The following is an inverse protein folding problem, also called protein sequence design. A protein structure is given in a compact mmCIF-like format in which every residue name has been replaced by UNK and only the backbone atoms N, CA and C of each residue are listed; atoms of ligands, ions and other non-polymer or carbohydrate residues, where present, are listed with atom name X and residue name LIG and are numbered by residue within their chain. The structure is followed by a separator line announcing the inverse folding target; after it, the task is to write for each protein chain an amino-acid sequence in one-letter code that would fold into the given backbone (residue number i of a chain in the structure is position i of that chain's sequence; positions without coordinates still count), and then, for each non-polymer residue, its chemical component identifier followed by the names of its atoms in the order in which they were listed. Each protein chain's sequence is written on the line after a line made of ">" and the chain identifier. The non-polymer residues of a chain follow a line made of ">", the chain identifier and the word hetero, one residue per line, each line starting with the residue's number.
data_IF_659781382311
#
_entry.id   IF_659781382311
#
_cell.length_a   1.000
_cell.length_b   1.000
_cell.length_c   1.000
_cell.angle_alpha   90.00
_cell.angle_beta   90.00
_cell.angle_gamma   90.00
#
_symmetry.space_group_name_H-M   'P 1'
#
loop_
_entity.id
_entity.type
_entity.pdbx_description
1 polymer ?
#
# COMPACT_ATOMS: atom_id res chain seq x y z
N UNK A 1 88.74 23.66 74.34
CA UNK A 1 87.53 22.96 75.31
C UNK A 1 86.96 21.81 74.24
N UNK A 2 87.05 20.35 74.67
CA UNK A 2 86.51 19.23 74.29
C UNK A 2 85.71 18.86 74.52
N UNK A 3 84.04 18.69 73.67
CA UNK A 3 82.97 17.67 73.82
C UNK A 3 83.12 16.59 73.90
N UNK A 4 82.41 16.11 75.12
CA UNK A 4 82.83 14.75 75.43
C UNK A 4 81.90 13.62 74.85
N UNK A 5 82.69 12.60 73.74
CA UNK A 5 82.25 11.60 73.21
C UNK A 5 80.88 10.42 73.88
N UNK A 6 79.91 10.53 74.20
CA UNK A 6 79.22 9.59 74.87
C UNK A 6 79.80 7.79 74.74
N UNK A 7 80.26 7.34 75.23
CA UNK A 7 80.89 6.05 75.81
C UNK A 7 79.77 4.78 75.49
N UNK A 8 80.45 3.77 74.16
CA UNK A 8 79.21 2.96 73.62
C UNK A 8 79.43 2.11 75.00
N UNK A 9 78.66 1.83 75.73
CA UNK A 9 78.59 0.65 76.70
C UNK A 9 77.14 0.46 76.94
N UNK A 10 76.95 -0.72 76.51
CA UNK A 10 75.63 -1.65 76.40
C UNK A 10 74.65 -1.67 76.22
N UNK A 11 74.40 -1.52 75.32
CA UNK A 11 73.04 -2.20 74.34
C UNK A 11 72.87 -3.43 74.41
N UNK A 12 71.48 -3.76 75.92
CA UNK A 12 71.49 -5.04 75.77
C UNK A 12 70.94 -6.06 74.78
N UNK A 13 71.25 -7.03 74.69
CA UNK A 13 70.92 -7.83 73.47
C UNK A 13 69.26 -7.90 73.24
N UNK A 14 68.69 -7.89 74.27
CA UNK A 14 67.12 -7.88 74.18
C UNK A 14 66.74 -6.86 73.61
N UNK A 15 66.76 -5.85 73.87
CA UNK A 15 66.58 -4.41 72.91
C UNK A 15 66.96 -4.42 71.86
N UNK A 16 67.56 -4.96 71.14
CA UNK A 16 68.50 -5.26 69.87
C UNK A 16 67.21 -6.21 68.82
N UNK A 17 66.84 -7.21 69.75
CA UNK A 17 65.80 -8.01 69.57
C UNK A 17 64.32 -7.46 69.56
N UNK A 18 64.10 -6.84 70.44
CA UNK A 18 62.78 -6.19 70.28
C UNK A 18 62.91 -5.07 69.33
N UNK A 19 64.07 -3.86 68.77
CA UNK A 19 64.13 -3.26 68.20
C UNK A 19 64.23 -3.87 66.68
N UNK A 20 64.33 -4.71 66.36
CA UNK A 20 64.63 -5.66 64.95
C UNK A 20 63.00 -6.31 64.84
N UNK A 21 62.52 -6.91 65.50
CA UNK A 21 60.56 -7.46 65.79
C UNK A 21 60.36 -6.02 65.65
N UNK A 22 60.24 -5.02 66.28
CA UNK A 22 59.65 -3.64 65.89
C UNK A 22 59.44 -3.40 64.79
N UNK A 23 60.73 -3.71 63.61
CA UNK A 23 61.58 -3.10 62.28
C UNK A 23 60.58 -3.98 61.60
N UNK A 24 60.24 -5.62 62.14
CA UNK A 24 59.69 -6.68 61.10
C UNK A 24 58.24 -6.05 60.69
N UNK A 25 57.34 -6.35 61.94
CA UNK A 25 56.24 -5.47 62.11
C UNK A 25 56.05 -4.29 61.85
N UNK A 26 56.59 -3.50 61.51
CA UNK A 26 56.77 -2.09 60.50
C UNK A 26 56.33 -2.16 59.44
N UNK A 27 57.40 -3.15 58.52
CA UNK A 27 57.82 -3.44 57.32
C UNK A 27 56.76 -4.16 56.82
N UNK A 28 56.02 -5.42 57.90
CA UNK A 28 54.62 -6.20 57.55
C UNK A 28 53.47 -4.81 57.25
N UNK A 29 53.24 -4.50 58.37
CA UNK A 29 52.02 -3.18 58.42
C UNK A 29 52.37 -2.56 56.70
N UNK A 30 53.41 -1.61 56.51
CA UNK A 30 53.19 -0.80 55.62
C UNK A 30 53.02 -1.46 54.42
N UNK A 31 54.20 -2.75 54.07
CA UNK A 31 53.35 -3.70 53.13
C UNK A 31 52.31 -3.63 52.73
N UNK A 32 51.36 -4.31 53.86
CA UNK A 32 49.69 -4.43 53.60
C UNK A 32 49.04 -3.32 53.47
N UNK A 33 49.65 -1.85 54.14
CA UNK A 33 48.90 -0.52 53.64
C UNK A 33 49.43 -0.14 52.28
N UNK A 34 50.44 -0.40 51.75
CA UNK A 34 50.46 -0.09 50.31
C UNK A 34 49.22 -1.43 48.96
N UNK A 35 50.23 -2.25 49.77
CA UNK A 35 48.55 -3.24 49.42
C UNK A 35 47.54 -2.64 49.13
N UNK A 36 46.96 -2.48 50.03
CA UNK A 36 45.40 -1.88 49.83
C UNK A 36 45.21 -0.38 49.37
N UNK A 37 46.43 0.16 49.35
CA UNK A 37 46.67 1.45 48.45
C UNK A 37 46.46 1.15 47.26
N UNK A 38 46.88 -0.06 46.78
CA UNK A 38 47.08 -0.40 45.20
C UNK A 38 45.63 -0.77 44.91
N UNK A 39 44.82 -1.89 45.83
CA UNK A 39 44.16 -2.32 45.48
C UNK A 39 42.73 -1.47 45.50
N UNK A 40 42.33 -0.43 46.83
CA UNK A 40 42.19 1.26 46.42
C UNK A 40 41.87 1.70 45.05
N UNK A 41 43.14 1.94 44.91
CA UNK A 41 43.44 2.54 43.22
C UNK A 41 42.67 1.82 42.04
N UNK A 42 43.09 0.60 42.06
CA UNK A 42 42.20 -0.35 41.32
C UNK A 42 40.86 -0.44 41.29
N UNK A 43 40.20 -0.64 42.34
CA UNK A 43 38.83 -0.50 42.62
C UNK A 43 38.20 1.17 42.15
N UNK A 44 39.19 2.32 42.54
CA UNK A 44 38.32 3.82 41.70
C UNK A 44 38.93 3.97 40.34
N UNK A 45 39.15 3.22 40.25
CA UNK A 45 39.70 2.91 38.70
C UNK A 45 38.79 2.21 38.16
N UNK A 46 38.04 0.74 38.28
CA UNK A 46 36.77 0.45 38.31
C UNK A 46 35.54 0.91 37.93
N UNK A 47 35.29 1.91 39.44
CA UNK A 47 34.47 2.57 39.74
C UNK A 47 34.35 4.04 38.75
N UNK A 48 35.14 4.60 38.05
CA UNK A 48 35.20 5.75 37.62
C UNK A 48 34.72 4.85 35.51
N UNK A 49 35.79 3.71 35.74
CA UNK A 49 35.10 2.98 34.36
C UNK A 49 33.49 2.83 34.06
N UNK A 50 33.16 2.48 34.95
CA UNK A 50 31.56 1.99 35.24
C UNK A 50 30.50 3.36 34.97
N UNK A 51 31.37 4.47 35.98
CA UNK A 51 30.86 5.62 35.82
C UNK A 51 30.14 6.13 34.32
N UNK A 52 31.74 6.17 33.63
CA UNK A 52 31.15 6.05 32.27
C UNK A 52 30.69 5.37 31.46
N UNK A 53 30.56 4.00 31.82
CA UNK A 53 29.64 3.47 31.00
C UNK A 53 28.23 3.85 31.45
N UNK A 54 27.96 4.39 32.51
CA UNK A 54 26.52 4.43 33.33
C UNK A 54 25.79 6.15 32.49
N UNK A 55 27.10 6.77 32.58
CA UNK A 55 26.19 8.12 31.54
C UNK A 55 26.57 7.45 29.62
N UNK A 56 26.62 6.94 29.95
CA UNK A 56 26.91 6.51 28.02
C UNK A 56 25.64 5.86 28.03
N UNK A 57 25.20 4.87 29.02
CA UNK A 57 23.49 4.22 28.98
C UNK A 57 22.90 5.46 28.86
N UNK A 58 23.02 6.53 30.11
CA UNK A 58 21.83 7.54 30.27
C UNK A 58 21.29 8.40 28.57
N UNK A 59 22.63 8.55 28.29
CA UNK A 59 22.43 9.14 26.99
C UNK A 59 21.77 8.49 26.20
N UNK A 60 22.17 6.98 26.05
CA UNK A 60 21.53 6.14 25.12
C UNK A 60 19.63 6.24 25.54
N UNK A 61 19.15 5.89 26.67
CA UNK A 61 17.72 6.13 27.88
C UNK A 61 17.37 7.24 26.86
N UNK A 62 17.82 8.95 26.77
CA UNK A 62 17.70 9.94 26.67
C UNK A 62 17.13 10.18 25.58
N UNK A 63 18.25 9.56 24.60
CA UNK A 63 17.69 8.84 23.13
C UNK A 63 16.51 8.52 22.78
N UNK A 64 16.73 7.63 23.39
CA UNK A 64 15.14 6.48 22.38
C UNK A 64 14.30 6.84 23.49
N UNK A 65 14.09 7.90 24.21
CA UNK A 65 12.78 8.06 25.30
C UNK A 65 12.41 9.33 23.71
N UNK A 66 13.09 10.51 23.43
CA UNK A 66 13.13 11.11 22.49
C UNK A 66 12.13 10.52 21.13
N UNK A 67 13.45 9.45 20.51
CA UNK A 67 12.50 8.50 19.71
C UNK A 67 11.59 8.37 20.01
N UNK A 68 10.64 7.80 21.21
CA UNK A 68 9.68 7.02 21.31
C UNK A 68 8.74 7.91 21.68
N UNK A 69 9.03 8.96 21.83
CA UNK A 69 7.84 10.69 21.99
C UNK A 69 7.49 10.96 20.44
N UNK A 70 8.64 11.08 19.26
CA UNK A 70 8.51 11.30 18.05
C UNK A 70 7.47 10.47 17.29
N UNK A 71 7.92 8.90 18.06
CA UNK A 71 6.91 8.09 17.27
C UNK A 71 5.31 8.27 17.47
N UNK A 72 5.60 8.70 18.79
CA UNK A 72 3.67 8.53 19.51
C UNK A 72 3.26 9.95 18.75
N UNK A 73 4.12 11.17 18.41
CA UNK A 73 3.21 11.96 18.36
C UNK A 73 2.75 11.99 16.62
N UNK A 74 3.97 11.03 15.88
CA UNK A 74 3.32 10.38 14.69
C UNK A 74 2.34 9.94 14.78
N UNK A 75 2.20 8.42 15.70
CA UNK A 75 1.08 7.95 15.51
C UNK A 75 -0.51 8.28 16.09
N UNK A 76 -0.31 9.67 16.72
CA UNK A 76 -1.59 10.51 16.97
C UNK A 76 -1.89 11.57 15.70
N UNK A 77 -0.84 11.77 14.71
CA UNK A 77 -0.65 12.44 13.72
C UNK A 77 -1.88 11.57 12.78
N UNK A 78 -1.37 10.08 12.69
CA UNK A 78 -1.70 8.77 11.74
C UNK A 78 -3.54 9.22 12.42
N UNK A 79 -3.32 8.58 13.42
CA UNK A 79 -4.97 8.50 14.17
C UNK A 79 -5.82 9.87 13.59
N UNK A 80 -5.53 11.27 13.62
CA UNK A 80 -6.48 12.13 13.22
C UNK A 80 -6.38 12.12 12.18
N UNK A 81 -5.30 11.81 10.85
CA UNK A 81 -5.64 11.31 9.65
C UNK A 81 -6.29 10.59 9.56
N UNK A 82 -6.88 9.29 10.07
CA UNK A 82 -7.49 8.19 9.61
C UNK A 82 -8.75 8.87 10.15
N UNK A 83 -9.10 9.76 11.50
CA UNK A 83 -10.40 9.94 12.02
C UNK A 83 -10.93 11.66 10.64
N UNK A 84 -9.93 11.51 10.30
CA UNK A 84 -10.25 12.82 8.84
C UNK A 84 -10.74 11.94 7.98
N UNK A 85 -10.32 11.18 7.22
CA UNK A 85 -10.98 10.02 5.85
C UNK A 85 -12.12 9.46 6.44
N UNK A 86 -11.95 9.01 7.85
CA UNK A 86 -13.87 8.45 8.12
C UNK A 86 -14.34 9.05 7.98
N UNK A 87 -14.14 10.39 8.21
CA UNK A 87 -15.47 11.51 8.56
C UNK A 87 -15.52 12.05 6.67
N UNK A 88 -14.73 12.12 5.68
CA UNK A 88 -14.85 12.19 4.59
C UNK A 88 -15.50 11.40 3.82
N UNK A 89 -15.54 9.56 4.18
CA UNK A 89 -16.02 8.63 3.36
C UNK A 89 -17.30 8.74 3.65
N UNK A 90 -17.74 8.85 5.63
CA UNK A 90 -19.03 8.85 5.65
C UNK A 90 -19.80 9.68 5.02
N UNK A 91 -19.15 11.42 4.65
CA UNK A 91 -19.78 12.34 3.18
C UNK A 91 -20.36 11.75 2.56
N UNK A 92 -18.92 11.15 1.67
CA UNK A 92 -19.32 10.69 0.38
C UNK A 92 -20.36 9.82 0.01
N UNK A 93 -20.76 8.77 1.35
CA UNK A 93 -21.56 7.70 1.13
C UNK A 93 -23.06 8.28 1.60
N UNK A 94 -22.77 9.51 2.52
CA UNK A 94 -23.97 10.42 2.75
C UNK A 94 -24.76 11.01 1.49
N UNK A 95 -23.82 11.39 0.52
CA UNK A 95 -23.90 11.87 -0.59
C UNK A 95 -24.51 11.48 -1.62
N UNK A 96 -24.00 9.85 -1.66
CA UNK A 96 -24.07 9.47 -2.53
C UNK A 96 -25.55 8.88 -2.57
N UNK A 97 -26.16 8.28 -1.20
CA UNK A 97 -27.48 7.99 -1.24
C UNK A 97 -28.26 8.62 -1.70
N UNK A 98 -28.22 10.45 -1.30
CA UNK A 98 -28.94 11.46 -1.64
C UNK A 98 -28.84 11.16 -3.24
N UNK A 99 -27.80 11.22 -4.19
CA UNK A 99 -27.62 11.37 -5.19
C UNK A 99 -28.54 10.07 -6.08
N UNK A 100 -28.47 8.93 -5.00
CA UNK A 100 -29.24 7.72 -5.80
C UNK A 100 -30.71 8.02 -5.88
N UNK A 101 -31.37 8.57 -4.62
CA UNK A 101 -32.51 8.99 -4.44
C UNK A 101 -33.36 10.19 -5.41
N UNK A 102 -32.08 11.24 -5.27
CA UNK A 102 -32.86 12.57 -6.68
C UNK A 102 -32.92 11.55 -8.04
N UNK A 103 -31.89 10.61 -8.44
CA UNK A 103 -31.54 10.29 -9.78
C UNK A 103 -33.18 9.21 -9.77
N UNK A 104 -33.40 8.26 -8.84
CA UNK A 104 -34.82 7.37 -8.55
C UNK A 104 -35.85 7.98 -8.94
N UNK A 105 -36.04 9.45 -8.33
CA UNK A 105 -37.00 10.31 -8.15
C UNK A 105 -37.35 10.81 -10.00
N UNK A 106 -36.43 11.14 -10.84
CA UNK A 106 -36.04 11.66 -11.75
C UNK A 106 -36.96 10.51 -12.93
N UNK A 107 -36.10 9.52 -12.12
CA UNK A 107 -36.55 8.29 -13.15
C UNK A 107 -37.93 7.65 -13.21
N UNK A 108 -38.82 7.72 -12.11
CA UNK A 108 -40.07 7.52 -12.27
C UNK A 108 -40.64 8.86 -12.61
N UNK A 109 -40.09 10.29 -12.39
CA UNK A 109 -40.89 11.36 -12.70
C UNK A 109 -41.13 11.08 -14.74
N UNK A 110 -39.45 10.65 -14.88
CA UNK A 110 -39.52 10.65 -16.65
C UNK A 110 -40.18 9.15 -16.97
N UNK A 111 -40.54 8.20 -16.27
CA UNK A 111 -41.78 7.20 -16.63
C UNK A 111 -43.05 7.70 -16.69
N UNK A 112 -43.51 8.31 -15.79
CA UNK A 112 -44.92 9.01 -15.60
C UNK A 112 -44.96 10.29 -16.95
N UNK A 113 -43.81 10.84 -17.47
CA UNK A 113 -44.19 11.55 -18.68
C UNK A 113 -43.85 10.99 -20.27
N UNK A 114 -42.98 9.67 -20.08
CA UNK A 114 -43.17 8.59 -20.81
C UNK A 114 -44.55 7.78 -21.32
N UNK A 115 -45.53 7.50 -19.94
CA UNK A 115 -46.65 7.20 -19.90
C UNK A 115 -47.64 8.09 -20.34
N UNK A 116 -47.91 9.38 -20.07
CA UNK A 116 -48.07 10.43 -20.83
C UNK A 116 -48.18 10.61 -21.90
N UNK A 117 -46.96 10.63 -22.47
CA UNK A 117 -46.65 10.86 -24.57
C UNK A 117 -47.29 9.37 -25.01
N UNK A 118 -47.55 8.34 -24.39
CA UNK A 118 -48.16 6.91 -25.24
C UNK A 118 -49.62 7.32 -24.91
N UNK A 119 -49.74 7.30 -23.64
CA UNK A 119 -51.50 7.81 -24.01
C UNK A 119 -51.63 9.00 -24.77
N UNK A 120 -51.14 9.71 -24.71
CA UNK A 120 -51.49 10.97 -25.82
C UNK A 120 -51.43 10.65 -27.28
N UNK A 121 -50.15 9.52 -27.47
CA UNK A 121 -50.55 9.15 -28.98
C UNK A 121 -51.61 8.29 -29.00
N UNK A 122 -51.47 7.65 -28.13
CA UNK A 122 -53.00 6.11 -28.34
C UNK A 122 -54.44 7.36 -28.16
N UNK A 123 -54.63 8.15 -27.63
CA UNK A 123 -55.99 9.30 -27.85
C UNK A 123 -55.75 9.77 -29.22
N UNK A 124 -54.84 9.96 -29.59
CA UNK A 124 -54.77 10.47 -30.89
C UNK A 124 -55.01 9.92 -32.14
N UNK A 125 -54.40 8.64 -31.91
CA UNK A 125 -54.37 7.58 -32.46
C UNK A 125 -56.07 7.08 -33.13
N UNK A 126 -56.71 6.74 -31.73
CA UNK A 126 -57.97 6.92 -31.91
C UNK A 126 -58.69 8.23 -32.55
N UNK A 127 -58.54 9.02 -32.39
CA UNK A 127 -59.12 10.51 -33.17
C UNK A 127 -59.14 10.22 -34.54
N UNK A 128 -57.97 10.28 -34.65
CA UNK A 128 -57.59 10.17 -36.30
C UNK A 128 -58.63 8.82 -36.74
N UNK A 129 -58.79 7.48 -36.08
CA UNK A 129 -59.56 6.82 -36.54
C UNK A 129 -61.23 7.38 -36.72
N UNK A 130 -61.67 7.91 -35.39
CA UNK A 130 -62.83 7.98 -35.52
C UNK A 130 -63.26 9.34 -36.67
N UNK A 131 -62.34 10.14 -36.69
CA UNK A 131 -61.84 11.37 -37.95
C UNK A 131 -62.54 10.52 -39.15
N UNK A 132 -61.38 9.28 -39.52
CA UNK A 132 -61.67 8.57 -40.84
C UNK A 132 -62.93 8.31 -40.93
N UNK A 133 -63.89 7.42 -39.71
CA UNK A 133 -64.77 7.35 -39.80
C UNK A 133 -66.55 7.95 -40.02
N UNK A 134 -65.69 9.14 -39.48
CA UNK A 134 -66.97 10.22 -40.03
C UNK A 134 -66.61 10.67 -41.29
N UNK A 135 -65.44 10.64 -41.89
CA UNK A 135 -65.32 11.33 -43.42
C UNK A 135 -65.37 10.03 -44.29
N UNK A 136 -65.80 8.67 -43.79
CA UNK A 136 -66.30 7.91 -44.99
C UNK A 136 -67.56 8.00 -44.73
N UNK A 137 -68.64 8.15 -43.09
CA UNK A 137 -69.93 8.46 -43.54
C UNK A 137 -70.16 9.86 -44.00
N UNK A 138 -69.61 10.62 -43.88
CA UNK A 138 -69.95 12.10 -45.03
C UNK A 138 -69.83 12.06 -46.32
N UNK A 139 -69.05 10.89 -46.61
CA UNK A 139 -69.08 10.64 -48.24
C UNK A 139 -69.72 9.64 -48.23
N UNK A 140 -70.52 9.13 -47.56
CA UNK A 140 -71.72 7.54 -48.01
C UNK A 140 -72.80 8.70 -47.96
N UNK A 141 -73.07 9.94 -47.26
CA UNK A 141 -74.42 10.65 -47.36
C UNK A 141 -74.29 11.37 -48.50
N UNK A 142 -72.82 11.95 -48.78
CA UNK A 142 -72.86 12.75 -50.07
C UNK A 142 -73.21 12.00 -51.37
N UNK A 143 -72.66 10.31 -51.29
CA UNK A 143 -73.29 9.43 -52.34
C UNK A 143 -74.52 9.35 -52.98
N UNK A 144 -75.39 9.21 -51.42
CA UNK A 144 -76.79 9.01 -51.26
C UNK A 144 -77.47 10.31 -51.73
N UNK A 145 -77.10 11.88 -51.19
CA UNK A 145 -77.60 12.81 -51.87
C UNK A 145 -77.48 12.99 -53.27
N UNK A 146 -76.79 12.60 -53.84
CA UNK A 146 -76.40 12.79 -55.39
C UNK A 146 -77.00 11.17 -55.72
N UNK A 147 -77.38 10.29 -55.22
CA UNK A 147 -78.33 9.05 -55.65
C UNK A 147 -79.77 9.96 -55.80
N UNK A 148 -79.81 10.48 -54.93
CA UNK A 148 -81.67 11.48 -54.66
C UNK A 148 -81.86 12.15 -55.12
N UNK A 149 -80.79 12.62 -56.12
CA UNK A 149 -80.45 14.03 -56.92
C UNK A 149 -81.18 13.39 -58.34
N UNK A 150 -81.11 12.09 -58.31
CA UNK A 150 -81.07 11.43 -60.21
C UNK A 150 -82.19 10.92 -60.24
N UNK A 151 -83.40 11.13 -59.25
CA UNK A 151 -84.70 10.48 -59.81
C UNK A 151 -85.31 11.96 -60.30
N UNK A 152 -86.01 11.64 -61.32
CA UNK A 152 -86.52 12.74 -61.95
C UNK A 152 -88.18 12.88 -62.09
N UNK A 153 -88.71 14.18 -61.14
CA UNK A 153 -89.69 14.46 -60.91
C UNK A 153 -90.29 15.38 -59.98
N UNK A 154 -90.34 16.82 -60.23
CA UNK A 154 -90.76 18.08 -59.97
C UNK A 154 -90.29 18.77 -59.13
N UNK A 155 -90.82 19.99 -59.16
CA UNK A 155 -89.70 21.31 -58.59
C UNK A 155 -90.87 22.35 -57.21
N UNK A 156 -90.30 23.43 -56.68
CA UNK A 156 -88.88 24.18 -57.01
C UNK A 156 -88.58 24.77 -55.26
N UNK A 157 -87.59 25.38 -55.49
CA UNK A 157 -86.90 26.07 -54.15
C UNK A 157 -86.57 27.13 -54.63
N UNK A 158 -86.85 28.37 -54.34
CA UNK A 158 -86.66 29.60 -54.54
C UNK A 158 -85.10 30.24 -54.57
N UNK A 159 -84.29 30.96 -56.05
CA UNK A 159 -83.48 31.88 -56.07
C UNK A 159 -84.36 32.55 -54.93
N UNK A 160 -83.39 32.92 -54.07
CA UNK A 160 -83.20 34.80 -53.67
C UNK A 160 -81.49 35.26 -54.29
N UNK A 161 -81.75 35.67 -55.10
CA UNK A 161 -80.77 36.77 -55.55
C UNK A 161 -80.64 37.65 -54.21
N UNK A 162 -79.33 37.80 -53.89
CA UNK A 162 -78.93 39.25 -53.52
C UNK A 162 -77.64 39.37 -54.21
N UNK A 163 -77.55 40.63 -54.45
CA UNK A 163 -76.02 41.16 -55.10
C UNK A 163 -75.41 41.44 -53.95
N UNK A 164 -74.48 41.03 -53.76
CA UNK A 164 -73.11 42.35 -53.99
C UNK A 164 -71.42 41.38 -53.85
N UNK A 165 -70.75 41.98 -55.14
CA UNK A 165 -69.76 42.19 -55.33
C UNK A 165 -68.30 42.21 -54.48
N UNK A 166 -67.35 41.52 -54.44
CA UNK A 166 -66.71 42.30 -53.28
C UNK A 166 -65.57 42.78 -53.50
N UNK A 167 -65.34 44.76 -53.03
CA UNK A 167 -64.59 45.71 -52.88
C UNK A 167 -63.42 45.00 -52.23
N UNK A 168 -61.61 45.33 -52.53
CA UNK A 168 -60.90 44.66 -51.82
C UNK A 168 -60.47 46.21 -50.93
N UNK A 169 -59.84 45.36 -49.64
CA UNK A 169 -59.30 46.69 -49.21
C UNK A 169 -59.41 47.44 -47.87
N UNK A 170 -58.89 46.71 -46.53
CA UNK A 170 -58.68 47.69 -45.54
C UNK A 170 -59.28 48.40 -44.57
N UNK A 171 -58.99 49.09 -43.53
CA UNK A 171 -57.89 48.54 -42.48
C UNK A 171 -58.72 48.22 -40.76
N UNK A 172 -57.83 47.21 -39.96
CA UNK A 172 -57.93 47.03 -39.01
C UNK A 172 -57.54 48.66 -37.74
N UNK A 173 -58.71 49.24 -37.06
CA UNK A 173 -57.96 50.16 -36.30
C UNK A 173 -57.43 49.22 -34.73
N UNK A 174 -56.42 50.67 -34.49
CA UNK A 174 -55.60 50.11 -32.90
C UNK A 174 -56.91 50.47 -31.81
N UNK A 175 -56.74 49.51 -30.84
CA UNK A 175 -56.28 50.52 -29.12
C UNK A 175 -57.29 51.20 -29.02
N UNK A 176 -57.83 51.32 -27.73
CA UNK A 176 -56.72 51.98 -26.15
C UNK A 176 -56.87 51.01 -25.19
N UNK A 177 -55.52 50.84 -24.29
CA UNK A 177 -54.98 52.01 -23.30
C UNK A 177 -55.76 52.14 -22.51
N UNK A 178 -55.33 52.26 -21.03
CA UNK A 178 -55.44 52.55 -19.45
C UNK A 178 -56.97 53.07 -18.85
N UNK A 179 -56.89 52.66 -17.49
CA UNK A 179 -56.26 53.30 -16.37
C UNK A 179 -56.15 52.17 -15.30
N UNK A 180 -55.20 52.11 -14.46
CA UNK A 180 -55.01 52.67 -13.00
C UNK A 180 -56.14 52.91 -11.99
N UNK A 181 -56.13 52.08 -10.68
CA UNK A 181 -55.24 52.13 -9.10
C UNK A 181 -56.14 51.04 -8.32
N UNK A 182 -54.87 50.64 -7.43
CA UNK A 182 -54.52 50.80 -6.31
C UNK A 182 -55.33 50.96 -5.49
N UNK A 183 -55.17 49.56 -4.17
CA UNK A 183 -54.93 49.48 -2.80
C UNK A 183 -54.30 48.07 -2.53
N UNK A 184 -52.82 47.74 -2.70
CA UNK A 184 -52.23 48.22 -1.27
C UNK A 184 -53.15 47.51 0.21
N UNK A 185 -52.86 46.20 0.68
CA UNK A 185 -51.12 46.11 1.79
C UNK A 185 -50.81 44.22 2.10
N UNK A 186 -49.66 43.86 1.32
CA UNK A 186 -48.27 43.28 2.37
C UNK A 186 -48.88 42.35 3.33
N UNK A 187 -47.72 41.13 3.44
CA UNK A 187 -46.10 41.31 3.34
C UNK A 187 -45.58 40.26 2.99
N UNK A 188 -44.70 40.15 2.23
CA UNK A 188 -42.98 40.71 2.62
C UNK A 188 -42.66 39.42 2.99
N UNK A 189 -41.02 38.82 2.89
CA UNK A 189 -39.90 39.25 1.78
C UNK A 189 -39.64 38.17 1.22
N UNK A 190 -38.77 38.31 0.33
CA UNK A 190 -36.93 38.05 -0.64
C UNK A 190 -37.20 37.26 -0.57
N UNK A 191 -36.34 36.02 -1.31
CA UNK A 191 -35.83 36.69 -2.63
C UNK A 191 -33.86 35.84 -2.48
N UNK A 192 -33.71 35.23 -3.72
CA UNK A 192 -32.08 35.20 -4.32
C UNK A 192 -33.06 35.93 -5.50
N UNK A 193 -31.40 35.91 -6.32
CA UNK A 193 -31.52 36.21 -7.93
C UNK A 193 -30.09 34.90 -8.39
N UNK A 194 -30.87 34.89 -9.85
CA UNK A 194 -29.70 34.40 -10.51
C UNK A 194 -29.26 35.02 -11.22
N UNK A 195 -28.04 35.01 -11.67
CA UNK A 195 -27.33 34.72 -13.21
C UNK A 195 -26.52 36.52 -14.16
N UNK A 196 -25.35 36.37 -14.07
CA UNK A 196 -24.80 36.73 -15.44
C UNK A 196 -25.31 37.95 -15.78
N UNK A 197 -24.25 38.55 -16.45
CA UNK A 197 -23.39 39.21 -17.63
C UNK A 197 -21.82 39.47 -17.60
N UNK A 198 -21.05 39.30 -18.40
CA UNK A 198 -19.74 39.18 -18.55
C UNK A 198 -19.27 40.66 -18.86
N UNK A 199 -17.96 40.59 -18.92
CA UNK A 199 -16.41 40.74 -19.80
C UNK A 199 -15.63 41.11 -18.65
N UNK A 200 -14.42 40.42 -18.92
CA UNK A 200 -12.97 40.86 -19.42
C UNK A 200 -11.94 39.94 -19.13
N UNK A 201 -11.52 39.70 -20.69
CA UNK A 201 -10.07 39.25 -20.55
C UNK A 201 -8.56 39.73 -19.93
N UNK A 202 -8.05 39.25 -18.80
CA UNK A 202 -6.61 39.82 -18.25
C UNK A 202 -6.00 38.55 -18.08
N UNK A 203 -5.27 38.29 -18.99
CA UNK A 203 -3.53 37.08 -18.63
C UNK A 203 -2.79 38.34 -17.88
N UNK A 204 -1.53 37.65 -16.97
CA UNK A 204 -0.29 37.31 -17.45
C UNK A 204 0.65 36.00 -16.99
N UNK A 205 1.43 36.10 -17.00
CA UNK A 205 2.45 35.19 -18.34
C UNK A 205 3.21 34.32 -17.73
N UNK A 206 3.63 33.49 -18.98
CA UNK A 206 4.63 32.47 -19.15
C UNK A 206 6.17 33.05 -19.56
N UNK A 207 7.01 32.05 -18.90
CA UNK A 207 8.17 31.43 -19.75
C UNK A 207 9.64 32.69 -18.80
N UNK A 208 10.37 31.93 -18.57
CA UNK A 208 11.78 31.84 -18.80
C UNK A 208 12.38 30.76 -17.78
N UNK A 209 12.91 29.67 -17.83
CA UNK A 209 13.91 29.22 -18.59
C UNK A 209 15.27 29.05 -17.68
N UNK A 210 15.57 27.83 -17.48
CA UNK A 210 16.52 26.66 -16.89
C UNK A 210 17.86 27.37 -16.45
N UNK A 211 19.00 26.35 -15.49
CA UNK A 211 18.99 24.95 -15.56
C UNK A 211 19.72 24.74 -13.60
N UNK A 212 20.01 23.40 -13.82
CA UNK A 212 20.57 22.65 -13.07
C UNK A 212 20.76 22.91 -11.49
N UNK A 213 20.34 22.00 -10.61
CA UNK A 213 21.58 21.30 -10.02
C UNK A 213 21.07 20.31 -9.19
N UNK A 214 21.70 18.48 -9.76
CA UNK A 214 21.72 17.74 -8.46
C UNK A 214 21.90 17.54 -7.46
N UNK A 215 22.19 16.70 -6.46
CA UNK A 215 23.74 16.24 -5.72
C UNK A 215 22.97 14.82 -5.87
N UNK A 216 23.79 13.66 -6.94
CA UNK A 216 23.96 12.33 -6.29
C UNK A 216 24.58 12.21 -5.11
N UNK A 217 24.63 11.25 -4.30
CA UNK A 217 25.16 10.33 -3.12
C UNK A 217 26.79 10.26 -3.19
N UNK A 218 26.96 10.16 -1.98
CA UNK A 218 28.73 10.21 -2.27
C UNK A 218 28.46 8.73 -1.80
N UNK A 219 29.05 7.39 -2.35
CA UNK A 219 29.70 6.78 -2.32
C UNK A 219 30.80 6.17 -2.06
N UNK A 220 31.63 5.52 -1.03
CA UNK A 220 32.87 4.72 -1.32
C UNK A 220 34.07 5.78 -0.41
N UNK A 221 34.46 5.57 1.01
CA UNK A 221 35.24 4.28 1.42
C UNK A 221 36.24 4.62 2.48
N UNK A 222 37.01 3.53 3.69
CA UNK A 222 36.71 2.68 3.38
C UNK A 222 36.78 1.64 5.27
N UNK A 223 36.18 0.92 5.36
CA UNK A 223 36.35 -0.07 6.89
C UNK A 223 37.56 -0.21 6.91
N UNK A 224 37.80 -0.20 8.26
CA UNK A 224 38.61 -0.77 9.39
C UNK A 224 38.55 -2.77 9.59
N UNK A 225 39.23 -3.27 8.86
CA UNK A 225 38.79 -4.76 9.71
C UNK A 225 39.16 -4.62 11.42
N UNK A 226 38.01 -6.01 11.94
CA UNK A 226 38.33 -6.47 13.04
C UNK A 226 37.96 -7.70 13.29
N UNK A 227 39.00 -8.76 13.15
CA UNK A 227 38.93 -10.11 13.25
C UNK A 227 37.79 -9.95 14.32
N UNK A 228 37.08 -11.01 14.44
CA UNK A 228 36.79 -11.76 15.92
C UNK A 228 36.45 -13.38 15.80
N UNK A 229 37.54 -14.10 15.92
CA UNK A 229 37.92 -15.78 16.18
C UNK A 229 36.90 -15.87 17.00
N UNK A 230 35.98 -16.70 16.65
CA UNK A 230 34.70 -17.43 17.60
C UNK A 230 35.71 -18.89 17.44
N UNK A 231 35.60 -19.64 18.40
CA UNK A 231 36.48 -21.03 18.77
C UNK A 231 36.56 -21.06 20.10
N UNK A 232 35.64 -22.49 20.55
CA UNK A 232 35.87 -23.16 21.94
C UNK A 232 34.94 -22.30 23.25
N UNK A 233 33.91 -22.88 23.33
CA UNK A 233 34.02 -24.33 24.02
C UNK A 233 32.59 -25.13 23.10
N UNK A 234 32.39 -26.64 22.96
CA UNK A 234 31.66 -27.46 22.98
C UNK A 234 31.34 -27.64 24.39
N UNK A 235 30.33 -29.26 24.45
CA UNK A 235 29.42 -29.15 25.06
C UNK A 235 29.03 -30.16 26.28
N UNK A 236 27.84 -29.81 27.32
CA UNK A 236 27.84 -31.04 28.36
C UNK A 236 26.34 -31.88 28.11
N UNK A 237 26.29 -33.16 27.71
CA UNK A 237 25.28 -33.87 27.56
C UNK A 237 24.39 -34.19 28.44
N UNK A 238 23.18 -34.07 28.15
CA UNK A 238 22.41 -34.88 28.82
C UNK A 238 22.62 -36.67 29.40
N UNK A 239 22.22 -36.97 30.16
CA UNK A 239 20.56 -37.75 29.62
C UNK A 239 19.23 -38.72 30.99
N UNK A 240 18.76 -39.48 30.45
CA UNK A 240 17.17 -39.21 30.41
C UNK A 240 16.49 -39.81 31.04
N UNK A 241 15.02 -39.97 31.03
CA UNK A 241 13.74 -40.29 31.46
C UNK A 241 13.79 -41.59 32.96
N UNK A 242 13.35 -41.95 33.43
CA UNK A 242 12.55 -43.25 34.02
C UNK A 242 11.29 -43.17 34.81
N UNK A 243 10.11 -43.93 34.58
CA UNK A 243 8.72 -43.55 34.93
C UNK A 243 8.62 -44.04 36.14
N UNK A 244 7.90 -43.23 37.14
CA UNK A 244 7.11 -43.71 37.79
C UNK A 244 5.39 -43.64 37.86
N UNK A 245 4.18 -44.52 37.66
CA UNK A 245 3.59 -44.59 37.77
C UNK A 245 2.91 -44.52 38.82
N UNK A 246 1.87 -44.52 39.72
CA UNK A 246 0.53 -44.57 40.32
C UNK A 246 -0.14 -43.86 41.02
N UNK A 247 -1.68 -43.59 41.06
CA UNK A 247 -2.10 -42.31 41.07
C UNK A 247 -3.43 -41.97 42.33
N UNK A 248 -3.65 -41.05 42.20
CA UNK A 248 -4.58 -40.83 42.93
C UNK A 248 -5.90 -39.53 42.25
N UNK A 249 -7.13 -39.48 42.33
CA UNK A 249 -7.91 -39.21 41.64
C UNK A 249 -8.68 -38.16 42.77
N UNK A 250 -8.82 -37.40 42.35
CA UNK A 250 -10.02 -35.75 42.35
C UNK A 250 -9.60 -34.40 42.17
N UNK A 251 -10.37 -34.27 41.41
CA UNK A 251 -10.85 -32.61 40.96
C UNK A 251 -9.76 -31.09 41.34
N UNK A 252 -10.64 -30.53 40.72
CA UNK A 252 -9.63 -29.95 39.92
C UNK A 252 -9.40 -27.84 40.06
N UNK A 253 -7.99 -27.67 40.14
CA UNK A 253 -7.36 -26.28 40.10
C UNK A 253 -7.37 -25.67 39.03
N UNK A 254 -8.63 -24.54 39.21
CA UNK A 254 -8.96 -23.95 37.47
C UNK A 254 -7.48 -22.50 37.81
N UNK A 255 -6.92 -22.51 36.56
CA UNK A 255 -5.84 -21.43 36.10
C UNK A 255 -5.01 -21.45 35.02
N UNK A 256 -5.76 -22.23 34.06
CA UNK A 256 -5.03 -21.69 32.31
C UNK A 256 -6.37 -21.53 32.15
N UNK A 257 -6.43 -20.51 31.42
CA UNK A 257 -7.16 -19.64 30.42
C UNK A 257 -7.87 -21.07 29.44
N UNK A 258 -8.61 -20.91 28.66
CA UNK A 258 -8.04 -21.38 27.51
C UNK A 258 -7.78 -20.13 26.18
N UNK A 259 -6.31 -20.98 26.34
CA UNK A 259 -5.15 -20.63 24.94
C UNK A 259 -5.89 -20.00 23.83
N UNK A 260 -6.60 -18.68 23.60
CA UNK A 260 -7.26 -18.48 22.47
C UNK A 260 -6.61 -19.46 20.70
N UNK A 261 -7.58 -20.35 20.75
CA UNK A 261 -6.97 -20.77 19.49
C UNK A 261 -6.38 -20.32 17.98
N UNK A 262 -7.00 -18.99 18.19
CA UNK A 262 -6.81 -17.93 17.04
C UNK A 262 -5.42 -17.14 17.27
N UNK A 263 -4.91 -17.40 18.24
CA UNK A 263 -3.67 -16.74 18.38
C UNK A 263 -2.56 -17.65 18.46
N UNK A 264 -2.95 -18.94 18.31
CA UNK A 264 -1.88 -20.26 17.81
C UNK A 264 -1.40 -20.20 16.54
N UNK A 265 -2.13 -19.51 15.52
CA UNK A 265 -2.15 -20.65 14.34
C UNK A 265 -1.11 -19.87 13.36
N UNK A 266 0.22 -20.23 13.51
CA UNK A 266 1.37 -19.88 13.03
C UNK A 266 1.84 -21.49 12.20
N UNK A 267 2.61 -21.21 10.78
CA UNK A 267 2.89 -21.63 9.88
C UNK A 267 3.84 -22.65 10.60
N UNK A 268 4.71 -22.00 10.74
CA UNK A 268 6.05 -22.77 11.38
C UNK A 268 7.06 -23.54 10.75
N UNK A 269 6.93 -25.33 10.75
CA UNK A 269 7.80 -25.96 10.22
C UNK A 269 6.29 -27.07 9.31
N UNK A 270 4.95 -26.31 9.24
CA UNK A 270 4.42 -27.00 8.76
C UNK A 270 3.99 -26.61 7.41
N UNK A 271 4.12 -27.75 6.31
CA UNK A 271 3.61 -27.63 4.39
C UNK A 271 2.03 -26.79 4.68
N UNK A 272 2.31 -25.88 3.68
CA UNK A 272 1.19 -24.94 3.09
C UNK A 272 -0.47 -25.79 3.30
N UNK A 273 -0.32 -27.29 2.96
CA UNK A 273 -1.00 -28.16 2.92
C UNK A 273 -1.62 -28.62 4.88
N UNK A 274 -0.81 -28.76 5.18
CA UNK A 274 -1.26 -29.00 6.35
C UNK A 274 -1.56 -27.78 7.21
N UNK A 275 -1.21 -26.86 6.98
CA UNK A 275 -1.63 -25.55 7.53
C UNK A 275 -2.63 -25.52 7.22
N UNK A 276 -3.40 -25.62 6.03
CA UNK A 276 -4.83 -25.30 5.91
C UNK A 276 -5.64 -26.33 6.90
N UNK A 277 -5.43 -27.47 6.86
CA UNK A 277 -5.98 -28.13 7.72
C UNK A 277 -6.23 -28.15 8.98
N UNK A 278 -5.00 -27.26 9.64
CA UNK A 278 -5.04 -27.07 10.84
C UNK A 278 -6.28 -25.42 11.00
N UNK A 279 -5.97 -25.06 10.03
CA UNK A 279 -6.63 -23.68 9.88
C UNK A 279 -8.46 -24.27 9.83
N UNK A 280 -8.83 -25.09 9.07
CA UNK A 280 -10.03 -25.95 9.15
C UNK A 280 -10.53 -25.94 10.01
N UNK A 281 -9.79 -27.18 11.14
CA UNK A 281 -10.04 -27.47 12.67
C UNK A 281 -10.25 -26.48 13.48
N UNK A 282 -9.54 -25.29 13.28
CA UNK A 282 -9.73 -23.99 14.04
C UNK A 282 -11.30 -23.48 13.78
N UNK A 283 -11.61 -23.24 12.18
CA UNK A 283 -12.65 -22.93 11.86
C UNK A 283 -14.33 -23.61 12.45
N UNK A 284 -13.77 -25.13 12.40
CA UNK A 284 -14.83 -26.18 13.11
C UNK A 284 -15.45 -25.61 14.28
N UNK A 285 -14.40 -25.26 15.27
CA UNK A 285 -14.22 -24.27 16.62
C UNK A 285 -15.31 -23.63 16.50
N UNK A 286 -15.69 -22.56 15.50
CA UNK A 286 -16.40 -21.78 15.50
C UNK A 286 -17.35 -21.70 14.17
N UNK A 287 -18.72 -22.24 14.54
CA UNK A 287 -19.64 -22.38 13.78
C UNK A 287 -20.65 -21.22 13.52
N UNK A 288 -19.98 -19.53 13.80
CA UNK A 288 -20.58 -18.23 13.34
C UNK A 288 -19.67 -17.75 12.41
N UNK A 289 -20.12 -17.39 11.42
CA UNK A 289 -19.74 -16.89 10.24
C UNK A 289 -19.09 -15.61 10.61
N UNK A 290 -19.67 -14.50 11.23
CA UNK A 290 -18.78 -13.71 11.56
C UNK A 290 -17.36 -13.45 12.47
N UNK A 291 -17.20 -14.71 12.95
CA UNK A 291 -15.79 -14.82 13.42
C UNK A 291 -14.94 -15.51 12.60
N UNK A 292 -15.38 -15.81 11.37
CA UNK A 292 -14.78 -16.69 10.29
C UNK A 292 -13.33 -15.71 9.76
N UNK A 293 -13.81 -14.52 9.47
CA UNK A 293 -13.18 -13.18 9.03
C UNK A 293 -11.44 -13.09 10.12
N UNK A 294 -12.15 -12.98 11.52
CA UNK A 294 -10.95 -13.16 12.33
C UNK A 294 -10.01 -14.42 12.65
N UNK A 295 -10.27 -15.44 11.96
CA UNK A 295 -9.72 -17.18 11.37
C UNK A 295 -8.96 -16.55 10.67
N UNK A 296 -9.44 -16.29 9.53
CA UNK A 296 -8.70 -15.75 8.27
C UNK A 296 -7.80 -14.88 8.38
N UNK A 297 -7.94 -13.55 9.15
CA UNK A 297 -6.87 -12.95 9.53
C UNK A 297 -5.83 -13.12 9.94
N UNK A 298 -5.91 -13.99 11.11
CA UNK A 298 -4.85 -14.64 12.32
C UNK A 298 -4.09 -15.54 11.25
N UNK A 299 -5.03 -16.48 10.70
CA UNK A 299 -4.21 -17.38 9.60
C UNK A 299 -3.23 -16.85 8.20
N UNK A 300 -3.92 -15.88 7.95
CA UNK A 300 -2.80 -15.21 7.02
C UNK A 300 -1.83 -14.24 7.58
N UNK A 301 -1.58 -13.39 8.63
CA UNK A 301 -1.14 -12.98 9.90
C UNK A 301 -0.05 -13.75 10.12
N UNK A 302 -0.09 -15.58 9.84
CA UNK A 302 0.66 -16.70 10.61
C UNK A 302 1.48 -17.29 9.59
N UNK A 303 1.55 -17.47 8.25
CA UNK A 303 2.09 -17.42 7.54
C UNK A 303 3.73 -16.94 7.35
N UNK A 304 5.08 -17.87 7.13
CA UNK A 304 6.26 -17.25 7.37
C UNK A 304 6.75 -16.87 6.23
N UNK A 305 6.38 -17.14 5.02
CA UNK A 305 6.78 -16.21 3.79
C UNK A 305 6.45 -14.82 3.48
N UNK A 306 6.64 -13.97 3.18
CA UNK A 306 6.27 -12.46 3.28
C UNK A 306 5.45 -12.49 1.62
N UNK A 307 6.21 -13.32 0.97
CA UNK A 307 5.76 -13.36 -0.70
C UNK A 307 4.95 -14.03 -0.89
N UNK A 308 4.52 -15.20 -0.38
CA UNK A 308 3.23 -15.94 -0.56
C UNK A 308 1.67 -15.38 0.66
N UNK A 309 2.05 -14.53 1.28
CA UNK A 309 1.27 -13.44 1.90
C UNK A 309 0.46 -12.59 0.79
N UNK A 310 1.67 -11.92 0.11
CA UNK A 310 0.73 -10.73 -0.74
C UNK A 310 0.20 -11.57 -1.59
N UNK A 311 0.81 -12.61 -2.05
CA UNK A 311 -0.04 -13.19 -3.28
C UNK A 311 -1.39 -13.80 -2.69
N UNK A 312 -1.73 -14.60 -1.67
CA UNK A 312 -2.83 -14.64 -1.07
C UNK A 312 -3.46 -13.38 -0.95
N UNK A 313 -3.33 -12.62 -0.48
CA UNK A 313 -4.02 -10.96 0.16
C UNK A 313 -4.49 -10.57 -1.55
N UNK A 314 -3.81 -10.55 -2.66
CA UNK A 314 -4.40 -10.59 -3.71
C UNK A 314 -5.43 -11.21 -4.19
N UNK A 315 -5.55 -12.64 -3.58
CA UNK A 315 -6.76 -13.59 -3.79
C UNK A 315 -7.68 -13.18 -2.96
N UNK A 316 -7.70 -12.89 -1.87
CA UNK A 316 -8.69 -12.72 -0.52
C UNK A 316 -9.09 -11.12 -1.29
N UNK A 317 -8.21 -10.05 -1.91
CA UNK A 317 -9.03 -8.66 -2.17
C UNK A 317 -9.86 -9.19 -3.11
N UNK A 318 -9.59 -10.09 -3.84
CA UNK A 318 -10.66 -10.19 -5.02
C UNK A 318 -11.72 -10.72 -4.51
N UNK A 319 -11.77 -11.90 -4.33
CA UNK A 319 -12.79 -12.87 -3.88
C UNK A 319 -14.07 -12.71 -2.49
N UNK A 320 -13.07 -11.88 -1.65
CA UNK A 320 -13.34 -11.75 -0.38
C UNK A 320 -12.79 -12.30 0.76
N UNK A 321 -12.99 -11.38 1.88
CA UNK A 321 -12.12 -11.97 3.39
C UNK A 321 -12.71 -13.13 4.04
N UNK A 322 -13.11 -14.62 3.38
CA UNK A 322 -13.41 -15.60 3.74
C UNK A 322 -12.21 -17.12 3.59
N UNK A 323 -12.95 -17.83 4.70
CA UNK A 323 -12.27 -18.86 4.52
C UNK A 323 -12.31 -19.73 2.96
N UNK A 324 -13.37 -19.78 1.94
CA UNK A 324 -13.10 -20.34 0.86
C UNK A 324 -12.69 -19.86 -0.34
N UNK A 325 -12.01 -18.09 0.24
CA UNK A 325 -10.95 -17.57 -0.90
C UNK A 325 -9.72 -17.75 -0.54
N UNK A 326 -9.37 -17.73 0.78
CA UNK A 326 -8.43 -18.24 1.27
C UNK A 326 -7.66 -19.46 1.28
N UNK A 327 -8.45 -20.23 0.81
CA UNK A 327 -8.30 -21.80 0.51
C UNK A 327 -8.60 -21.84 -0.67
N UNK A 328 -8.88 -21.64 -1.81
CA UNK A 328 -8.64 -21.18 -3.14
C UNK A 328 -7.33 -20.62 -3.69
N UNK A 329 -7.07 -19.45 -3.02
CA UNK A 329 -6.16 -18.28 -2.95
C UNK A 329 -4.52 -19.31 -2.39
N UNK A 330 -4.47 -19.82 -1.73
CA UNK A 330 -3.41 -20.68 -1.05
C UNK A 330 -3.43 -22.41 -1.76
N UNK A 331 -4.58 -22.76 -2.54
CA UNK A 331 -4.39 -23.89 -3.71
C UNK A 331 -3.61 -23.42 -5.02
N UNK A 332 -3.72 -22.29 -4.89
CA UNK A 332 -3.24 -21.53 -6.48
C UNK A 332 -2.25 -21.13 -6.08
N UNK A 333 -1.79 -20.66 -5.08
CA UNK A 333 -0.15 -20.80 -4.52
C UNK A 333 0.64 -21.99 -4.45
N UNK A 334 -0.11 -22.48 -3.94
CA UNK A 334 0.48 -24.19 -4.07
C UNK A 334 0.93 -24.53 -5.51
N UNK A 335 0.02 -24.60 -6.45
CA UNK A 335 -0.32 -24.88 -7.79
C UNK A 335 0.88 -24.03 -8.44
N UNK A 336 1.07 -22.82 -8.36
CA UNK A 336 2.40 -22.00 -8.57
C UNK A 336 3.75 -22.68 -8.44
N UNK A 337 3.34 -22.78 -7.21
CA UNK A 337 4.63 -23.12 -6.42
C UNK A 337 5.58 -24.43 -7.13
N UNK A 338 4.59 -25.30 -7.77
CA UNK A 338 4.71 -26.55 -8.16
C UNK A 338 4.90 -26.47 -9.95
N UNK A 339 4.42 -25.32 -10.50
CA UNK A 339 4.69 -25.02 -12.10
C UNK A 339 6.00 -24.47 -11.76
N UNK A 340 6.43 -23.50 -10.91
CA UNK A 340 8.18 -23.09 -11.03
C UNK A 340 8.77 -24.11 -10.96
N UNK A 341 8.71 -24.77 -10.01
CA UNK A 341 9.71 -25.93 -9.57
C UNK A 341 9.97 -26.96 -10.88
N UNK A 342 8.59 -27.16 -11.44
CA UNK A 342 8.57 -28.23 -13.02
C UNK A 342 9.87 -27.75 -14.13
N UNK A 343 9.05 -25.87 -14.12
CA UNK A 343 10.08 -24.93 -15.05
C UNK A 343 11.31 -24.91 -14.59
N UNK A 344 11.59 -24.99 -13.56
CA UNK A 344 12.86 -24.54 -13.69
C UNK A 344 13.96 -26.12 -13.32
N UNK A 345 13.10 -27.73 -12.70
CA UNK A 345 13.85 -28.63 -13.45
C UNK A 345 13.92 -29.02 -14.79
N UNK A 346 12.85 -28.74 -15.92
CA UNK A 346 13.19 -28.51 -17.27
C UNK A 346 14.38 -27.67 -17.94
N UNK A 347 14.15 -26.20 -17.01
CA UNK A 347 15.04 -25.80 -17.32
C UNK A 347 16.74 -26.13 -16.94
N UNK A 348 16.60 -26.57 -15.56
CA UNK A 348 17.84 -27.51 -15.40
C UNK A 348 18.17 -28.23 -16.36
N UNK A 349 17.83 -29.06 -16.89
CA UNK A 349 17.69 -30.47 -17.90
C UNK A 349 18.20 -29.59 -19.10
N UNK A 350 17.29 -28.68 -19.56
CA UNK A 350 17.56 -27.97 -21.05
C UNK A 350 19.16 -27.28 -20.90
N UNK A 351 19.89 -26.93 -20.16
CA UNK A 351 20.92 -26.15 -20.04
C UNK A 351 22.12 -26.97 -19.73
N UNK A 352 21.92 -28.52 -19.15
CA UNK A 352 22.78 -29.59 -19.50
C UNK A 352 23.11 -30.20 -20.54
N UNK A 353 21.67 -30.16 -21.50
CA UNK A 353 21.71 -30.57 -22.81
C UNK A 353 22.35 -29.38 -24.10
N UNK A 354 22.48 -28.14 -23.75
CA UNK A 354 23.43 -27.53 -24.18
C UNK A 354 24.88 -27.29 -24.57
N UNK A 355 25.43 -27.85 -22.99
CA UNK A 355 26.64 -27.80 -22.62
C UNK A 355 27.41 -28.67 -22.98
N UNK A 356 26.59 -29.71 -23.52
CA UNK A 356 27.29 -30.58 -23.63
C UNK A 356 27.13 -31.07 -25.63
N UNK A 357 26.36 -29.71 -26.28
CA UNK A 357 26.48 -29.66 -27.82
C UNK A 357 27.70 -28.55 -27.55
N UNK A 358 28.24 -27.61 -27.08
CA UNK A 358 29.05 -26.93 -26.73
C UNK A 358 30.54 -27.47 -26.81
N UNK A 359 30.73 -28.47 -26.56
CA UNK A 359 32.49 -29.02 -27.39
C UNK A 359 32.65 -28.69 -28.67
N UNK A 360 33.63 -27.91 -28.79
CA UNK A 360 34.27 -27.00 -29.97
C UNK A 360 34.99 -28.23 -30.55
N UNK A 361 35.02 -27.83 -31.83
CA UNK A 361 36.15 -28.94 -32.69
C UNK A 361 37.63 -28.33 -31.98
N UNK A 362 38.26 -29.67 -31.98
CA UNK A 362 39.98 -29.58 -31.77
C UNK A 362 40.53 -29.20 -32.69
N UNK A 363 41.11 -28.39 -32.96
CA UNK A 363 41.86 -27.63 -34.12
C UNK A 363 43.55 -27.76 -33.63
N UNK A 364 44.11 -28.81 -34.38
CA UNK A 364 45.37 -29.14 -34.35
C UNK A 364 46.33 -28.39 -34.60
N UNK A 365 46.72 -27.69 -34.07
CA UNK A 365 48.10 -26.58 -33.98
C UNK A 365 49.25 -27.51 -34.66
N UNK A 366 49.12 -27.02 -36.22
CA UNK A 366 50.54 -27.64 -37.15
C UNK A 366 51.80 -26.68 -36.49
N UNK A 367 52.91 -26.85 -36.00
CA UNK A 367 54.19 -25.97 -36.31
C UNK A 367 55.10 -25.70 -37.25
N UNK A 368 54.72 -24.73 -38.14
CA UNK A 368 55.46 -24.14 -38.95
C UNK A 368 56.98 -24.66 -38.95
N UNK A 369 57.42 -25.00 -39.77
CA UNK A 369 59.25 -25.19 -39.62
C UNK A 369 60.01 -23.70 -40.05
N UNK A 370 60.98 -23.42 -39.52
CA UNK A 370 61.75 -22.59 -39.48
C UNK A 370 62.09 -21.75 -41.04
N UNK A 371 61.94 -22.51 -41.77
CA UNK A 371 62.09 -21.10 -43.52
C UNK A 371 60.53 -20.68 -43.60
N UNK A 372 59.61 -21.03 -43.11
CA UNK A 372 58.11 -20.49 -43.63
C UNK A 372 58.48 -18.86 -42.08
N UNK A 373 59.07 -19.24 -41.39
CA UNK A 373 59.25 -17.96 -39.92
C UNK A 373 59.98 -16.76 -40.91
N UNK A 374 60.92 -17.40 -41.64
CA UNK A 374 61.75 -16.16 -42.53
C UNK A 374 61.12 -15.63 -43.89
N UNK A 375 60.16 -16.24 -44.45
CA UNK A 375 59.60 -15.84 -45.56
C UNK A 375 58.45 -14.83 -44.95
N UNK A 376 58.03 -14.70 -43.71
CA UNK A 376 56.65 -14.21 -43.04
C UNK A 376 57.82 -12.67 -42.47
N UNK A 377 58.80 -13.06 -42.18
CA UNK A 377 59.72 -11.70 -41.79
C UNK A 377 60.37 -10.70 -42.64
N UNK A 378 60.62 -11.49 -44.13
CA UNK A 378 60.57 -10.56 -45.05
C UNK A 378 59.45 -9.98 -45.94
N UNK A 379 58.58 -10.34 -45.65
CA UNK A 379 56.79 -9.89 -46.12
C UNK A 379 56.86 -8.60 -45.54
N UNK A 380 56.84 -8.78 -43.55
CA UNK A 380 56.79 -7.85 -42.86
C UNK A 380 58.14 -6.81 -43.12
N UNK A 381 58.98 -6.55 -43.25
CA UNK A 381 60.42 -5.76 -43.68
C UNK A 381 59.45 -4.89 -44.52
N UNK A 382 59.04 -4.84 -45.42
CA UNK A 382 58.31 -4.48 -46.87
C UNK A 382 57.13 -3.26 -46.50
N UNK A 383 56.71 -3.56 -45.31
CA UNK A 383 55.47 -2.77 -45.16
C UNK A 383 55.83 -1.59 -43.95
N UNK A 384 56.88 -1.71 -43.28
CA UNK A 384 57.36 -0.43 -42.49
C UNK A 384 58.57 0.52 -43.45
N UNK A 385 58.87 0.50 -44.07
CA UNK A 385 59.11 1.72 -45.21
C UNK A 385 58.56 2.63 -46.01
N UNK A 386 57.32 2.03 -46.00
CA UNK A 386 56.40 2.85 -46.76
C UNK A 386 55.48 3.74 -46.03
N UNK A 387 55.51 4.00 -44.28
CA UNK A 387 54.54 4.70 -43.50
C UNK A 387 55.03 5.90 -42.97
N UNK A 388 56.68 6.29 -43.62
CA UNK A 388 57.30 7.28 -42.99
C UNK A 388 57.46 8.59 -43.69
N UNK A 389 56.78 8.05 -45.36
CA UNK A 389 57.08 9.30 -46.02
C UNK A 389 56.20 10.48 -46.59
N UNK A 390 54.77 10.20 -45.65
CA UNK A 390 53.62 11.53 -45.62
C UNK A 390 53.44 12.17 -44.80
N UNK A 391 54.29 12.77 -43.95
CA UNK A 391 53.66 13.44 -42.44
C UNK A 391 54.90 14.45 -43.03
N UNK A 392 54.74 15.92 -43.89
CA UNK A 392 55.61 16.85 -44.00
C UNK A 392 54.44 17.98 -44.62
N UNK A 393 54.00 19.27 -43.92
CA UNK A 393 54.08 20.61 -44.06
C UNK A 393 52.72 20.69 -44.92
N UNK A 394 51.56 21.36 -44.53
CA UNK A 394 51.41 22.89 -44.63
C UNK A 394 50.36 23.38 -43.29
#
# INVERSE_FOLDING_TARGET
>A
MSLPTPDSSGILPASLLWAHQLRREHKALVGQITALESSVDKTKKEVCGLNGKAGVVDKTIVSLEKAAGEMRDGMDVLRDDVRGVKAAVERLVEQRILDWEERKRLEEEAERERGMTRENRSLMDRLMEEVRGLKEEVDELRKECVKSKRTPGSLPSQRYSTLSEPPAAQPSPKAPKRARKSTRALSRISETPSSFRFRRIERPPSVELIPESLPLPPAESPAPMVDFDFTQMSPISAPPSEDFLMGQQKQPSRGTQPEDPIRSLKQNALSLSNYLELGRSVLAKFPRRRDESKVVQAFWNGFNDPDDQSIVEVGLERDGWSWNALQSAVRDLIEQKKKQRSRAQQNAANRRRNTTKQRKRVIPIVWSTKEEENEWLAQMGGWGAKAISNCSFE
#
